data_IF_591247671613
#
_entry.id   IF_591247671613
#
_cell.length_a   1.000
_cell.length_b   1.000
_cell.length_c   1.000
_cell.angle_alpha   90.00
_cell.angle_beta   90.00
_cell.angle_gamma   90.00
#
_symmetry.space_group_name_H-M   'P 1'
#
loop_
_entity.id
_entity.type
_entity.pdbx_description
1 polymer ?
#
# COMPACT_ATOMS: atom_id res chain seq x y z
N UNK A 1 -13.66 15.11 -9.21
CA UNK A 1 -14.70 14.86 -8.65
C UNK A 1 -14.24 14.54 -7.28
N UNK A 2 -14.72 14.88 -6.57
CA UNK A 2 -14.37 14.28 -5.25
C UNK A 2 -15.27 13.01 -5.17
N UNK A 3 -14.44 11.79 -4.96
CA UNK A 3 -15.43 10.74 -4.43
C UNK A 3 -16.03 10.41 -2.87
N UNK A 4 -17.39 10.01 -3.13
CA UNK A 4 -18.19 11.12 -1.83
C UNK A 4 -17.67 10.20 -0.74
N UNK A 5 -16.75 8.86 -0.76
CA UNK A 5 -16.77 8.27 0.54
C UNK A 5 -15.01 8.80 1.16
N UNK A 6 -14.55 10.22 0.49
CA UNK A 6 -13.43 10.53 1.37
C UNK A 6 -13.68 11.63 1.35
N UNK A 7 -13.64 11.91 3.05
CA UNK A 7 -14.26 12.99 3.82
C UNK A 7 -12.73 13.73 3.83
N UNK A 8 -12.75 14.92 4.67
CA UNK A 8 -12.27 15.99 4.52
C UNK A 8 -11.19 15.75 5.63
N UNK A 9 -11.23 15.22 6.80
CA UNK A 9 -11.06 14.17 7.95
C UNK A 9 -10.12 12.98 7.21
N UNK A 10 -9.86 12.51 5.90
CA UNK A 10 -9.35 11.74 5.62
C UNK A 10 -7.90 12.10 5.10
N UNK A 11 -8.45 13.38 4.12
CA UNK A 11 -7.04 14.01 3.99
C UNK A 11 -5.62 14.28 4.55
N UNK A 12 -6.83 14.66 5.77
CA UNK A 12 -5.83 15.29 6.74
C UNK A 12 -4.51 14.23 7.54
N UNK A 13 -4.67 12.77 7.11
CA UNK A 13 -3.89 11.61 7.41
C UNK A 13 -3.00 11.31 5.90
N UNK A 14 -2.04 10.10 6.69
CA UNK A 14 -1.05 9.78 5.31
C UNK A 14 -1.95 9.02 4.53
N UNK A 15 -1.81 8.76 3.11
CA UNK A 15 -2.41 7.73 2.24
C UNK A 15 -1.01 6.83 1.74
N UNK A 16 -1.62 5.28 2.07
CA UNK A 16 -0.30 4.40 2.12
C UNK A 16 -0.79 3.91 0.53
N UNK A 17 0.16 3.32 -0.16
CA UNK A 17 0.10 2.40 -1.32
C UNK A 17 1.13 0.83 -1.32
N UNK A 18 0.66 0.08 -0.98
CA UNK A 18 1.40 -1.23 -0.64
C UNK A 18 1.32 -1.85 -1.93
N UNK A 19 3.02 -1.85 -2.28
CA UNK A 19 3.20 -2.86 -3.50
C UNK A 19 3.57 -4.18 -3.33
N UNK A 20 3.24 -5.33 -3.56
CA UNK A 20 3.79 -7.00 -3.14
C UNK A 20 3.62 -7.14 -4.71
N UNK A 21 5.50 -7.55 -4.90
CA UNK A 21 5.54 -9.24 -5.92
C UNK A 21 5.92 -10.25 -5.69
N UNK A 22 5.95 -11.37 -5.94
CA UNK A 22 6.03 -12.74 -5.02
C UNK A 22 7.40 -13.29 -5.43
N UNK A 23 7.90 -12.35 -6.43
CA UNK A 23 9.09 -13.25 -6.83
C UNK A 23 9.83 -12.18 -7.70
N UNK A 24 10.91 -12.29 -7.83
CA UNK A 24 11.93 -11.44 -8.31
C UNK A 24 11.86 -11.66 -10.35
N UNK A 25 11.68 -13.49 -10.60
CA UNK A 25 11.08 -13.52 -11.66
C UNK A 25 9.75 -12.91 -11.93
N UNK A 26 8.56 -12.65 -11.54
CA UNK A 26 7.79 -12.13 -11.74
C UNK A 26 7.90 -10.19 -11.86
N UNK A 27 8.57 -9.88 -10.96
CA UNK A 27 8.76 -8.43 -11.45
C UNK A 27 9.51 -8.11 -12.72
N UNK A 28 10.66 -8.71 -13.39
CA UNK A 28 11.01 -8.74 -14.52
C UNK A 28 9.75 -8.67 -15.75
N UNK A 29 9.05 -9.93 -15.50
CA UNK A 29 7.95 -10.26 -16.53
C UNK A 29 6.80 -10.05 -16.41
N UNK A 30 6.27 -9.21 -15.23
CA UNK A 30 5.32 -8.67 -15.26
C UNK A 30 5.61 -6.70 -15.21
N UNK A 31 6.35 -6.54 -15.71
CA UNK A 31 6.15 -4.94 -15.69
C UNK A 31 5.38 -4.11 -15.84
N UNK A 32 4.23 -4.36 -16.37
CA UNK A 32 3.19 -3.73 -16.78
C UNK A 32 2.51 -3.99 -15.38
N UNK A 33 2.24 -4.80 -14.74
CA UNK A 33 1.76 -4.96 -13.27
C UNK A 33 2.19 -4.06 -12.19
N UNK A 34 3.56 -3.59 -12.25
CA UNK A 34 4.33 -3.03 -11.36
C UNK A 34 4.23 -1.43 -11.58
N UNK A 35 4.32 -0.75 -12.90
CA UNK A 35 4.02 0.19 -13.13
C UNK A 35 2.25 0.70 -13.14
N UNK A 36 1.51 -0.28 -12.91
CA UNK A 36 0.28 -0.08 -12.71
C UNK A 36 -0.29 0.25 -10.80
N UNK A 37 0.63 -0.42 -10.69
CA UNK A 37 1.00 -0.64 -8.80
C UNK A 37 1.41 0.67 -8.48
N UNK A 38 1.86 1.05 -9.26
CA UNK A 38 3.07 2.76 -8.97
C UNK A 38 2.10 3.75 -9.59
N UNK A 39 0.61 3.50 -10.42
CA UNK A 39 0.31 4.25 -10.79
C UNK A 39 -0.83 4.07 -9.46
N UNK A 40 -1.12 3.53 -8.50
CA UNK A 40 -1.81 3.91 -7.61
C UNK A 40 -1.26 5.14 -6.41
N UNK A 41 -0.42 5.59 -6.63
CA UNK A 41 0.43 6.83 -5.76
C UNK A 41 -0.33 7.86 -6.71
N UNK A 42 -0.35 7.66 -8.20
CA UNK A 42 -0.71 8.92 -8.73
C UNK A 42 -2.98 9.08 -8.78
N UNK A 43 -2.96 7.65 -8.68
CA UNK A 43 -4.62 7.67 -8.17
C UNK A 43 -4.94 8.75 -6.82
N UNK A 44 -3.80 8.23 -5.95
CA UNK A 44 -3.70 8.65 -4.68
C UNK A 44 -3.80 10.58 -4.45
N UNK A 45 -2.94 10.61 -5.49
CA UNK A 45 -3.09 12.28 -5.48
C UNK A 45 -4.06 12.84 -6.07
N UNK A 46 -4.98 12.06 -7.16
CA UNK A 46 -6.34 12.55 -7.76
C UNK A 46 -7.84 12.47 -6.38
N UNK A 47 -7.15 12.03 -5.81
CA UNK A 47 -8.38 11.95 -4.85
C UNK A 47 -7.79 12.90 -3.61
N UNK A 48 -6.95 13.74 -4.21
CA UNK A 48 -6.75 14.68 -3.33
C UNK A 48 -6.07 15.23 -2.09
N UNK A 49 -4.90 13.77 -1.94
CA UNK A 49 -3.79 13.50 -0.84
C UNK A 49 -2.83 14.86 -1.25
N UNK A 50 -1.97 15.02 -1.22
CA UNK A 50 -1.05 15.89 -1.20
C UNK A 50 0.71 14.99 -1.23
N UNK A 51 1.19 15.46 -2.35
CA UNK A 51 2.38 14.12 -2.29
C UNK A 51 3.19 14.06 -1.24
N UNK A 52 3.91 14.96 -0.56
CA UNK A 52 3.77 14.87 0.96
C UNK A 52 3.80 14.21 1.83
N UNK A 53 1.96 13.54 1.68
CA UNK A 53 1.29 12.69 2.47
C UNK A 53 1.22 11.38 1.76
N UNK A 54 1.40 11.03 0.58
CA UNK A 54 1.53 10.06 0.22
C UNK A 54 3.34 8.84 0.59
N UNK A 55 2.44 7.68 0.52
CA UNK A 55 3.95 7.11 1.49
C UNK A 55 3.80 5.50 0.47
N UNK A 56 4.81 5.14 -0.47
CA UNK A 56 4.44 4.14 -1.17
C UNK A 56 5.25 3.44 -0.29
N UNK A 57 4.54 1.81 -0.03
CA UNK A 57 5.83 0.72 0.62
C UNK A 57 5.41 -0.47 -0.34
N UNK A 58 7.05 -0.45 -1.23
CA UNK A 58 7.76 -1.51 -1.91
C UNK A 58 8.47 -2.51 -1.69
N UNK A 59 9.00 -2.48 -0.57
CA UNK A 59 9.79 -3.08 0.25
C UNK A 59 9.99 -4.49 0.52
N UNK A 60 8.56 -4.92 0.17
CA UNK A 60 8.32 -6.07 0.22
C UNK A 60 8.30 -6.78 -1.37
N UNK A 61 8.79 -5.82 -2.12
CA UNK A 61 8.88 -6.63 -4.08
C UNK A 61 10.23 -7.42 -3.90
N UNK A 62 10.06 -8.63 -4.26
CA UNK A 62 11.00 -9.42 -4.84
C UNK A 62 11.37 -10.71 -3.48
N UNK A 63 10.73 -10.67 -2.53
CA UNK A 63 10.79 -11.06 -1.34
C UNK A 63 9.88 -12.46 -1.54
N UNK A 64 11.15 -13.42 -1.14
CA UNK A 64 10.00 -14.87 -1.23
C UNK A 64 9.72 -15.44 -0.14
N UNK A 65 9.11 -13.84 0.64
CA UNK A 65 8.06 -14.84 2.20
C UNK A 65 9.01 -14.88 2.94
N UNK A 66 10.53 -14.83 3.32
CA UNK A 66 11.13 -14.75 4.54
C UNK A 66 11.82 -13.02 4.66
N UNK A 67 10.58 -12.38 5.45
CA UNK A 67 10.89 -10.86 6.25
C UNK A 67 11.67 -11.03 7.00
N UNK A 68 13.38 -11.18 7.27
CA UNK A 68 13.89 -11.06 8.59
C UNK A 68 13.53 -9.84 9.59
N UNK A 69 13.52 -10.01 10.74
CA UNK A 69 13.39 -9.17 12.04
C UNK A 69 12.39 -7.83 11.70
N UNK A 70 11.19 -8.30 11.32
CA UNK A 70 10.28 -7.04 11.54
C UNK A 70 10.30 -5.61 10.83
N UNK A 71 11.10 -5.52 10.15
CA UNK A 71 11.11 -4.64 8.93
C UNK A 71 10.44 -5.03 7.42
N UNK A 72 9.32 -5.47 7.49
CA UNK A 72 8.08 -5.69 6.52
C UNK A 72 7.41 -4.58 6.19
N UNK A 73 7.69 -4.03 4.76
CA UNK A 73 6.90 -3.24 4.40
C UNK A 73 5.21 -2.90 5.08
N UNK A 74 4.92 -4.35 5.18
CA UNK A 74 3.76 -4.83 5.52
C UNK A 74 3.53 -4.53 7.21
N UNK A 75 4.41 -4.83 7.73
CA UNK A 75 4.47 -4.93 9.23
C UNK A 75 4.23 -3.12 9.73
N UNK A 76 4.99 -2.43 8.91
CA UNK A 76 5.18 -0.81 9.17
C UNK A 76 3.22 0.01 8.58
N UNK A 77 3.26 -0.70 7.59
CA UNK A 77 1.71 -0.88 7.23
C UNK A 77 1.04 -0.58 8.37
N UNK A 78 0.30 -1.86 8.27
CA UNK A 78 -0.33 -2.56 9.75
C UNK A 78 -0.02 -1.59 10.50
N UNK A 79 0.86 -1.32 11.39
CA UNK A 79 0.72 -0.45 12.39
C UNK A 79 0.65 0.95 12.45
N UNK A 80 0.90 1.56 11.19
CA UNK A 80 0.15 3.05 10.93
C UNK A 80 -1.18 3.02 10.87
N UNK A 81 -1.98 1.98 10.46
CA UNK A 81 -3.13 1.56 9.25
C UNK A 81 -3.85 1.77 11.15
N UNK A 82 -2.90 0.72 12.36
CA UNK A 82 -3.69 0.49 13.63
C UNK A 82 -3.55 1.90 14.71
N UNK A 83 -2.54 2.47 14.65
CA UNK A 83 -2.34 3.80 15.42
C UNK A 83 -3.41 5.12 14.54
N UNK A 84 -4.23 4.31 14.07
CA UNK A 84 -5.29 5.78 12.93
C UNK A 84 -4.47 6.69 12.32
N UNK A 85 -3.15 7.00 11.68
CA UNK A 85 -2.51 7.89 11.24
C UNK A 85 -2.40 7.83 9.23
N UNK A 86 -3.64 6.90 9.15
CA UNK A 86 -3.75 6.51 7.79
C UNK A 86 -4.82 6.47 7.14
N UNK A 87 -5.03 7.36 5.97
CA UNK A 87 -6.74 7.57 5.97
C UNK A 87 -6.87 7.10 4.55
N UNK A 88 -6.09 6.45 4.08
CA UNK A 88 -6.57 5.55 3.01
C UNK A 88 -5.26 4.62 2.40
N UNK A 89 -5.54 3.27 2.27
CA UNK A 89 -4.90 2.33 2.28
C UNK A 89 -4.84 1.63 0.44
N UNK A 90 -4.51 1.88 -0.01
CA UNK A 90 -4.64 0.93 -1.95
C UNK A 90 -3.61 -0.02 -1.68
N UNK A 91 -3.77 -1.22 -2.37
CA UNK A 91 -2.79 -2.07 -3.43
C UNK A 91 -3.87 -3.34 -3.98
N UNK A 92 -3.17 -3.64 -5.14
CA UNK A 92 -3.60 -4.22 -5.96
C UNK A 92 -3.72 -6.05 -5.35
N UNK A 93 -3.43 -6.06 -4.92
CA UNK A 93 -3.36 -7.60 -3.89
C UNK A 93 -3.63 -7.47 -2.52
N UNK A 94 -5.10 -7.20 -2.59
CA UNK A 94 -5.43 -6.94 -1.14
C UNK A 94 -5.87 -8.10 -0.77
N UNK A 95 -6.15 -9.38 -1.30
CA UNK A 95 -6.33 -11.01 -0.92
C UNK A 95 -5.81 -11.60 -0.05
N UNK A 96 -4.42 -11.10 0.47
CA UNK A 96 -3.39 -11.14 1.26
C UNK A 96 -3.48 -10.72 2.94
N UNK A 97 -3.64 -9.24 2.64
CA UNK A 97 -4.30 -8.34 3.38
C UNK A 97 -5.38 -9.15 4.60
N UNK A 98 -6.50 -9.15 3.79
CA UNK A 98 -7.86 -10.19 4.54
C UNK A 98 -7.73 -11.61 5.15
N UNK A 99 -6.35 -12.44 4.92
CA UNK A 99 -6.19 -13.24 5.26
C UNK A 99 -5.18 -13.53 6.12
N UNK A 100 -4.45 -12.39 6.71
CA UNK A 100 -4.19 -12.13 7.80
C UNK A 100 -4.72 -11.83 9.10
N UNK A 101 -6.18 -11.07 9.12
CA UNK A 101 -7.17 -10.73 9.63
C UNK A 101 -7.92 -11.76 10.50
N UNK A 102 -7.86 -12.96 9.84
CA UNK A 102 -8.48 -14.19 10.69
C UNK A 102 -7.62 -14.86 11.86
N UNK A 103 -6.45 -14.20 12.12
CA UNK A 103 -5.73 -15.09 13.25
C UNK A 103 -5.78 -14.23 14.70
N UNK A 104 -7.26 -13.14 14.94
CA UNK A 104 -6.95 -12.63 16.13
C UNK A 104 -8.40 -12.79 17.09
#
# INVERSE_FOLDING_TARGET
MTDSRIASMHLQRRAMVYIRQSTPSQVENHRESTRRQYALAERVRDLGWHADQVTVIDEDLGLSGACADGRCGFAYMTAEVALGGVGILLGIEVSRLARHYTDW
#
